data_IF_391200550274
#
_entry.id   IF_391200550274
#
_cell.length_a   1.000
_cell.length_b   1.000
_cell.length_c   1.000
_cell.angle_alpha   90.00
_cell.angle_beta   90.00
_cell.angle_gamma   90.00
#
_symmetry.space_group_name_H-M   'P 1'
#
loop_
_entity.id
_entity.type
_entity.pdbx_description
1 polymer ?
#
# COMPACT_ATOMS: atom_id res chain seq x y z
N UNK A 1 2.38 22.82 15.06
CA UNK A 1 2.86 21.40 15.44
C UNK A 1 3.26 20.61 14.24
N UNK A 2 4.37 19.89 14.51
CA UNK A 2 4.71 18.43 13.45
C UNK A 2 4.51 17.49 14.18
N UNK A 3 3.42 17.19 13.90
CA UNK A 3 3.16 15.71 14.15
C UNK A 3 4.30 14.68 13.49
N UNK A 4 5.38 13.55 14.23
CA UNK A 4 5.89 12.97 13.31
C UNK A 4 5.41 11.34 13.63
N UNK A 5 3.96 11.37 12.99
CA UNK A 5 3.07 9.89 13.41
C UNK A 5 2.88 9.44 11.78
N UNK A 6 2.48 8.20 11.65
CA UNK A 6 2.40 8.03 10.51
C UNK A 6 0.27 8.56 9.95
N UNK A 7 0.02 8.41 11.46
CA UNK A 7 -1.28 9.25 11.20
C UNK A 7 -2.23 9.35 12.76
N UNK A 8 -3.03 10.71 13.03
CA UNK A 8 -3.14 11.39 12.13
C UNK A 8 -2.34 12.63 11.68
N UNK A 9 -2.27 13.10 10.06
CA UNK A 9 -1.56 14.39 9.99
C UNK A 9 -2.10 15.73 10.08
N UNK A 10 -1.77 16.62 9.99
CA UNK A 10 -2.06 18.06 9.94
C UNK A 10 -2.37 18.30 8.62
N UNK A 11 -3.64 18.60 7.89
CA UNK A 11 -4.27 18.55 6.55
C UNK A 11 -3.63 20.20 6.36
N UNK A 12 -3.47 20.54 4.70
CA UNK A 12 -3.18 21.86 4.48
C UNK A 12 -4.53 22.73 4.10
N UNK A 13 -4.68 24.09 4.67
CA UNK A 13 -6.15 25.07 4.69
C UNK A 13 -6.78 24.68 3.43
N UNK A 14 -6.10 24.47 2.10
CA UNK A 14 -6.88 24.46 0.85
C UNK A 14 -7.53 22.82 0.63
N UNK A 15 -7.18 21.92 1.45
CA UNK A 15 -7.44 20.75 1.09
C UNK A 15 -9.00 20.75 2.44
N UNK A 16 -8.56 20.88 3.70
CA UNK A 16 -9.60 21.40 4.72
C UNK A 16 -11.02 22.09 4.07
N UNK A 17 -10.02 23.21 3.34
CA UNK A 17 -11.97 23.78 2.31
C UNK A 17 -12.15 22.84 1.99
N UNK A 18 -11.68 22.36 0.85
CA UNK A 18 -12.42 21.15 0.34
C UNK A 18 -13.13 20.17 0.61
N UNK A 19 -12.69 19.78 1.66
CA UNK A 19 -13.07 18.85 2.42
C UNK A 19 -14.77 19.23 2.55
N UNK A 20 -14.54 20.33 3.52
CA UNK A 20 -15.70 21.27 4.23
C UNK A 20 -16.79 21.39 2.97
N UNK A 21 -16.43 21.11 1.89
CA UNK A 21 -17.50 21.43 0.99
C UNK A 21 -18.99 20.79 0.71
N UNK A 22 -20.15 20.98 0.01
CA UNK A 22 -21.28 20.41 0.06
C UNK A 22 -21.08 19.09 -0.19
N UNK A 23 -21.70 17.78 -0.28
CA UNK A 23 -21.76 16.85 -1.21
C UNK A 23 -22.25 17.10 -2.49
N UNK A 24 -21.29 16.23 -3.53
CA UNK A 24 -21.96 16.08 -4.82
C UNK A 24 -22.73 14.99 -4.97
N UNK A 25 -23.77 14.19 -6.10
CA UNK A 25 -24.17 13.75 -6.82
C UNK A 25 -22.94 12.62 -7.30
N UNK A 26 -22.40 11.38 -6.92
CA UNK A 26 -21.75 10.42 -7.12
C UNK A 26 -21.82 9.63 -8.37
N UNK A 27 -23.10 9.79 -9.03
CA UNK A 27 -23.77 9.69 -10.77
C UNK A 27 -24.16 10.43 -11.47
N UNK A 28 -23.93 12.04 -10.83
CA UNK A 28 -24.01 13.10 -11.20
C UNK A 28 -22.79 13.90 -12.23
N UNK A 29 -23.13 14.37 -13.22
CA UNK A 29 -22.12 14.94 -14.64
C UNK A 29 -20.80 15.28 -13.69
N UNK A 30 -21.29 15.81 -12.47
CA UNK A 30 -20.08 16.71 -12.08
C UNK A 30 -19.20 15.83 -11.34
N UNK A 31 -19.87 14.68 -10.61
CA UNK A 31 -18.36 13.50 -9.86
C UNK A 31 -17.79 12.73 -11.42
N UNK A 32 -18.28 12.65 -12.33
CA UNK A 32 -18.33 11.73 -14.15
C UNK A 32 -17.27 12.52 -14.47
N UNK A 33 -17.12 13.95 -14.36
CA UNK A 33 -16.14 14.72 -15.21
C UNK A 33 -14.49 15.11 -13.82
N UNK A 34 -14.61 14.80 -12.44
CA UNK A 34 -13.82 14.78 -11.87
C UNK A 34 -13.23 13.83 -11.17
N UNK A 35 -13.70 12.49 -11.94
CA UNK A 35 -13.04 11.41 -11.38
C UNK A 35 -11.69 11.01 -12.54
N UNK A 36 -11.99 11.09 -13.70
CA UNK A 36 -10.82 10.91 -14.61
C UNK A 36 -9.87 12.08 -14.74
N UNK A 37 -9.91 13.16 -14.15
CA UNK A 37 -8.79 14.04 -13.72
C UNK A 37 -7.98 13.76 -12.21
N UNK A 38 -9.00 13.62 -11.45
CA UNK A 38 -8.35 12.51 -10.45
C UNK A 38 -7.47 11.53 -10.65
N UNK A 39 -8.22 10.53 -11.23
CA UNK A 39 -7.05 9.58 -12.35
C UNK A 39 -5.72 9.83 -13.14
N UNK A 40 -5.99 10.45 -13.77
CA UNK A 40 -5.22 11.42 -14.45
C UNK A 40 -3.48 11.55 -13.49
N UNK A 41 -4.18 12.80 -12.64
CA UNK A 41 -2.97 13.28 -12.13
C UNK A 41 -2.47 12.37 -11.28
N UNK A 42 -3.17 10.90 -10.66
CA UNK A 42 -2.73 9.68 -9.45
C UNK A 42 -1.62 8.49 -10.66
N UNK A 43 -1.94 8.84 -11.66
CA UNK A 43 -1.28 8.07 -12.88
C UNK A 43 0.45 8.69 -13.37
N UNK A 44 0.08 9.93 -12.96
CA UNK A 44 1.33 10.94 -13.22
C UNK A 44 1.88 10.94 -11.52
N UNK A 45 1.34 10.97 -10.99
CA UNK A 45 2.34 10.57 -9.50
C UNK A 45 3.25 9.40 -9.34
N UNK A 46 2.07 8.07 -9.24
CA UNK A 46 2.85 6.70 -9.29
C UNK A 46 3.37 6.61 -10.64
N UNK A 47 3.79 7.38 -12.04
CA UNK A 47 4.27 7.16 -12.90
C UNK A 47 4.08 6.20 -13.83
N UNK A 48 2.75 6.06 -14.03
CA UNK A 48 2.21 4.66 -14.61
C UNK A 48 0.92 4.94 -15.29
N UNK A 49 0.77 4.17 -16.78
CA UNK A 49 -0.38 4.11 -17.52
C UNK A 49 -1.29 3.42 -17.51
N UNK A 50 -1.47 2.14 -16.71
CA UNK A 50 -2.07 1.67 -16.16
C UNK A 50 -3.55 1.90 -15.17
N UNK A 51 -4.41 1.53 -14.73
CA UNK A 51 -5.63 1.99 -14.19
C UNK A 51 -5.17 2.22 -12.15
N UNK A 52 -5.52 2.95 -11.93
CA UNK A 52 -5.49 3.62 -10.83
C UNK A 52 -6.81 3.30 -10.07
N UNK A 53 -6.77 2.93 -9.24
CA UNK A 53 -7.91 2.44 -8.58
C UNK A 53 -8.12 2.84 -6.64
N UNK A 54 -9.09 4.15 -6.36
CA UNK A 54 -9.32 4.85 -5.41
C UNK A 54 -10.22 3.95 -4.47
N UNK A 55 -9.93 3.25 -3.48
CA UNK A 55 -10.71 2.27 -2.53
C UNK A 55 -10.97 3.97 -1.39
N UNK A 56 -11.85 3.39 -1.02
CA UNK A 56 -12.89 4.09 0.05
C UNK A 56 -12.45 2.66 1.13
N UNK A 57 -10.68 3.18 1.66
CA UNK A 57 -10.85 2.10 3.02
C UNK A 57 -9.71 3.12 3.63
N UNK A 58 -9.08 1.66 4.68
CA UNK A 58 -7.62 2.30 5.43
C UNK A 58 -6.67 1.74 4.91
N UNK A 59 -5.39 2.45 4.92
CA UNK A 59 -4.26 1.58 4.31
C UNK A 59 -4.15 -0.02 4.91
N UNK A 60 -4.80 -0.51 5.93
CA UNK A 60 -4.68 -2.29 6.21
C UNK A 60 -5.32 -2.32 5.01
N UNK A 61 -6.86 -1.95 4.85
CA UNK A 61 -7.76 -2.40 3.80
C UNK A 61 -6.79 -2.65 2.37
N UNK A 62 -6.09 -1.50 1.95
CA UNK A 62 -5.29 -1.60 0.55
C UNK A 62 -4.16 -2.61 0.92
N UNK A 63 -3.34 -2.66 1.69
CA UNK A 63 -2.77 -3.81 2.22
C UNK A 63 -3.61 -5.34 1.70
N UNK A 64 -4.64 -5.59 2.33
CA UNK A 64 -5.26 -6.43 1.69
C UNK A 64 -5.76 -7.01 0.64
N UNK A 65 -6.54 -5.79 0.47
CA UNK A 65 -6.44 -5.70 -1.33
C UNK A 65 -5.34 -5.77 -2.30
N UNK A 66 -4.47 -5.89 -2.34
CA UNK A 66 -2.95 -6.63 -3.09
C UNK A 66 -3.15 -7.49 -2.56
N UNK A 67 -3.04 -8.20 -1.90
CA UNK A 67 -2.61 -9.66 -1.31
C UNK A 67 -3.97 -10.21 -1.94
N UNK A 68 -4.96 -10.05 -1.85
CA UNK A 68 -6.33 -11.10 -2.20
C UNK A 68 -6.17 -10.68 -3.75
N UNK A 69 -5.80 -9.74 -4.44
CA UNK A 69 -5.51 -9.27 -5.94
C UNK A 69 -4.10 -10.19 -6.86
N UNK A 70 -3.98 -10.39 -5.74
CA UNK A 70 -2.32 -10.81 -6.79
C UNK A 70 -1.47 -11.96 -5.75
N UNK A 71 -1.77 -12.43 -4.97
CA UNK A 71 -1.49 -14.02 -4.28
C UNK A 71 -2.29 -15.12 -4.32
N UNK A 72 -2.19 -16.27 -4.95
CA UNK A 72 -2.66 -17.08 -4.49
C UNK A 72 -2.44 -18.06 -3.10
N UNK A 73 -3.23 -19.24 -2.86
CA UNK A 73 -2.71 -20.20 -1.63
C UNK A 73 -1.60 -20.84 -1.72
N UNK A 74 -0.59 -20.50 -1.43
CA UNK A 74 0.32 -21.46 -0.83
C UNK A 74 1.73 -20.42 -2.00
N UNK A 75 1.33 -19.48 -2.72
CA UNK A 75 2.68 -18.68 -3.30
C UNK A 75 3.62 -18.73 -2.43
N UNK A 76 4.77 -18.27 -2.61
CA UNK A 76 5.85 -18.15 -2.09
C UNK A 76 5.82 -16.79 -1.42
N UNK A 77 6.12 -16.09 -0.38
CA UNK A 77 6.87 -14.57 -0.41
C UNK A 77 7.67 -14.52 0.74
N UNK A 78 8.72 -13.29 0.00
CA UNK A 78 9.34 -12.46 1.01
C UNK A 78 8.89 -11.24 1.47
N UNK A 79 8.49 -11.64 3.05
CA UNK A 79 7.80 -10.24 3.94
C UNK A 79 9.20 -9.76 4.30
N UNK A 80 9.66 -8.72 4.59
CA UNK A 80 10.72 -7.66 4.70
C UNK A 80 9.79 -6.67 5.45
N UNK A 81 10.47 -6.81 6.62
CA UNK A 81 9.39 -6.25 7.96
C UNK A 81 10.80 -5.55 8.78
N UNK A 82 10.58 -4.12 8.61
CA UNK A 82 11.50 -3.27 9.49
C UNK A 82 10.15 -2.91 10.47
N UNK A 83 9.44 -2.78 10.53
CA UNK A 83 8.67 -2.60 12.08
C UNK A 83 7.24 -3.00 11.75
N UNK A 84 5.74 -2.10 12.54
CA UNK A 84 4.74 -2.58 12.46
C UNK A 84 4.11 -2.74 11.09
N UNK A 85 4.14 -2.00 10.05
CA UNK A 85 3.46 -2.26 8.91
C UNK A 85 4.01 -3.25 7.91
N UNK A 86 5.15 -3.70 7.85
CA UNK A 86 5.73 -4.71 6.98
C UNK A 86 5.55 -6.10 7.86
N UNK A 87 5.39 -6.32 9.14
CA UNK A 87 4.95 -6.91 9.63
C UNK A 87 3.39 -7.92 9.35
N UNK A 88 2.71 -6.59 9.51
CA UNK A 88 1.14 -6.44 9.48
C UNK A 88 0.69 -7.12 7.83
N UNK A 89 1.84 -6.70 7.14
CA UNK A 89 1.62 -6.36 5.70
C UNK A 89 1.76 -8.52 5.34
N UNK A 90 2.79 -8.89 5.87
CA UNK A 90 3.23 -10.09 5.62
C UNK A 90 1.95 -11.17 6.73
N UNK A 91 1.55 -10.72 8.02
CA UNK A 91 0.63 -11.77 8.74
C UNK A 91 -1.02 -11.29 7.54
N UNK A 92 -1.01 -10.44 7.26
CA UNK A 92 -2.12 -10.23 6.09
C UNK A 92 -1.85 -11.53 4.78
N UNK A 93 -0.61 -11.86 4.17
CA UNK A 93 -0.56 -13.05 3.62
C UNK A 93 -0.63 -14.32 3.42
N UNK A 94 -0.08 -14.24 5.32
CA UNK A 94 -0.26 -15.55 6.06
C UNK A 94 -1.66 -15.75 6.52
N UNK A 95 -2.57 -14.81 6.37
CA UNK A 95 -3.77 -15.03 6.79
C UNK A 95 -4.68 -15.64 5.43
N UNK A 96 -4.08 -15.09 4.23
CA UNK A 96 -4.95 -15.41 2.77
C UNK A 96 -3.73 -16.68 2.17
N UNK A 97 -2.89 -17.57 3.45
CA UNK A 97 -2.10 -18.76 2.41
C UNK A 97 -1.15 -18.44 1.79
N UNK A 98 -0.91 -17.52 1.93
CA UNK A 98 0.65 -17.60 0.92
C UNK A 98 1.54 -18.20 2.03
N UNK A 99 2.48 -18.31 1.72
CA UNK A 99 4.14 -19.47 2.02
C UNK A 99 5.32 -17.96 2.18
N UNK A 100 4.98 -17.89 3.96
CA UNK A 100 6.10 -16.18 4.14
C UNK A 100 7.41 -16.47 4.61
N UNK A 101 8.30 -16.61 4.07
CA UNK A 101 9.77 -15.94 4.26
C UNK A 101 9.67 -14.55 4.95
N UNK A 102 9.88 -15.35 6.53
CA UNK A 102 10.62 -13.67 6.78
C UNK A 102 11.89 -13.14 6.67
N UNK A 103 12.42 -11.57 6.39
CA UNK A 103 13.31 -10.80 6.81
C UNK A 103 12.94 -10.25 8.08
N UNK A 104 13.43 -9.79 8.87
CA UNK A 104 13.25 -9.15 10.15
C UNK A 104 14.00 -8.37 10.42
N UNK A 105 14.36 -7.33 9.98
CA UNK A 105 15.71 -5.91 10.64
C UNK A 105 14.77 -5.32 12.04
N UNK A 106 16.01 -5.33 12.40
CA UNK A 106 16.00 -4.32 14.02
C UNK A 106 15.01 -3.07 13.94
N UNK A 107 14.39 -2.80 15.10
CA UNK A 107 13.39 -1.38 14.38
C UNK A 107 14.20 -0.34 15.13
N UNK A 108 13.87 0.29 13.80
CA UNK A 108 14.94 1.88 13.55
C UNK A 108 15.69 1.51 12.50
N UNK A 109 16.24 0.65 12.02
CA UNK A 109 17.41 0.40 10.74
C UNK A 109 16.25 -0.31 9.79
N UNK A 110 17.38 0.34 8.57
CA UNK A 110 17.02 -0.15 7.07
C UNK A 110 16.92 -1.40 6.84
N UNK A 111 16.24 -2.09 6.05
CA UNK A 111 16.36 -3.03 4.97
C UNK A 111 18.00 -2.59 4.04
N UNK A 112 18.43 -3.87 3.97
CA UNK A 112 19.80 -4.01 3.09
C UNK A 112 19.62 -4.52 1.83
N UNK A 113 19.50 -4.02 0.71
CA UNK A 113 19.25 -4.69 -0.66
C UNK A 113 19.86 -5.85 -0.85
N UNK A 114 21.23 -6.05 -0.18
CA UNK A 114 22.11 -7.03 -0.01
C UNK A 114 21.74 -8.73 1.08
N UNK A 115 20.79 -8.18 2.00
CA UNK A 115 20.02 -8.80 2.55
C UNK A 115 18.92 -9.40 1.88
N UNK A 116 18.15 -8.39 0.89
CA UNK A 116 16.82 -8.83 0.51
C UNK A 116 17.53 -10.07 -0.62
N UNK A 117 18.83 -9.65 -0.99
CA UNK A 117 19.20 -10.71 -2.55
C UNK A 117 19.52 -11.82 -1.89
N UNK A 118 20.13 -11.86 -1.19
CA UNK A 118 20.77 -13.11 -0.36
C UNK A 118 19.75 -13.86 -0.08
N UNK A 119 18.66 -13.39 1.12
CA UNK A 119 17.34 -14.13 1.30
C UNK A 119 16.61 -14.95 0.17
N UNK A 120 16.24 -14.14 -1.29
CA UNK A 120 15.96 -14.25 -2.48
C UNK A 120 16.67 -15.68 -3.05
N UNK A 121 17.98 -15.67 -3.09
CA UNK A 121 18.86 -16.83 -3.43
C UNK A 121 18.49 -17.83 -2.70
N UNK A 122 18.58 -17.88 -0.96
CA UNK A 122 18.42 -18.72 -0.43
C UNK A 122 16.87 -19.68 -0.26
N UNK A 123 15.94 -19.22 -0.98
CA UNK A 123 14.25 -19.29 -1.46
C UNK A 123 13.74 -19.41 -2.63
N UNK A 124 14.55 -19.37 -3.29
CA UNK A 124 14.16 -20.11 -4.42
C UNK A 124 12.55 -20.25 -4.84
N UNK A 125 11.81 -19.61 -5.73
CA UNK A 125 10.35 -19.81 -5.91
C UNK A 125 9.26 -18.48 -5.27
N UNK A 126 10.48 -18.07 -4.39
CA UNK A 126 9.51 -16.48 -4.10
C UNK A 126 8.92 -16.18 -5.55
N UNK A 127 7.97 -15.82 -5.73
CA UNK A 127 6.77 -15.14 -6.36
C UNK A 127 6.81 -13.03 -6.13
N UNK A 128 6.97 -13.29 -5.03
CA UNK A 128 6.71 -11.59 -4.54
C UNK A 128 7.20 -11.20 -3.55
N UNK A 129 7.83 -9.87 -3.62
CA UNK A 129 8.20 -9.00 -2.22
C UNK A 129 7.32 -8.41 -1.78
N UNK A 130 7.03 -8.42 -0.35
CA UNK A 130 6.16 -7.24 0.30
C UNK A 130 7.08 -6.48 1.21
N UNK A 131 7.38 -5.22 1.24
CA UNK A 131 8.02 -4.51 1.65
C UNK A 131 7.37 -3.26 2.67
#
# INVERSE_FOLDING_TARGET
MNLRTPGPTPIPANVRKALAQQMIDHRGVEFSEMQPRITERLQTLFETRNDVLILTTSGTGALEAVIVNTLSPGDRVLAVSIGAFGQRFGRIAETYGAEVTWLEVEWGEAARPEDIGRTLDENPGVTAVLV
#
